data_IF_313880242344
#
_entry.id   IF_313880242344
#
_cell.length_a   1.000
_cell.length_b   1.000
_cell.length_c   1.000
_cell.angle_alpha   90.00
_cell.angle_beta   90.00
_cell.angle_gamma   90.00
#
_symmetry.space_group_name_H-M   'P 1'
#
loop_
_entity.id
_entity.type
_entity.pdbx_description
1 polymer ?
#
# COMPACT_ATOMS: atom_id res chain seq x y z
N UNK A 1 -10.79 -8.27 -19.84
CA UNK A 1 -9.33 -8.33 -20.08
C UNK A 1 -8.99 -6.99 -21.00
N UNK A 2 -8.11 -6.22 -20.61
CA UNK A 2 -7.86 -5.32 -21.48
C UNK A 2 -6.51 -5.80 -22.38
N UNK A 3 -6.22 -5.63 -23.06
CA UNK A 3 -5.04 -5.69 -24.10
C UNK A 3 -4.04 -4.99 -23.84
N UNK A 4 -2.93 -6.36 -23.19
CA UNK A 4 -1.70 -5.74 -22.59
C UNK A 4 -1.90 -6.07 -21.57
N UNK A 5 -2.81 -6.69 -20.73
CA UNK A 5 -2.55 -6.91 -19.28
C UNK A 5 -2.88 -8.55 -19.15
N UNK A 6 -2.14 -9.51 -20.19
CA UNK A 6 -2.29 -10.77 -20.21
C UNK A 6 -1.48 -11.80 -19.56
N UNK A 7 -0.46 -10.92 -19.40
CA UNK A 7 0.33 -11.70 -18.43
C UNK A 7 0.41 -11.64 -16.62
N UNK A 8 -0.66 -10.11 -16.66
CA UNK A 8 -1.19 -9.99 -15.60
C UNK A 8 -2.70 -10.66 -15.13
N UNK A 9 -3.22 -12.02 -15.69
CA UNK A 9 -4.16 -12.85 -15.15
C UNK A 9 -3.70 -14.52 -15.06
N UNK A 10 -3.90 -14.89 -14.03
CA UNK A 10 -4.11 -16.47 -13.98
C UNK A 10 -5.26 -16.93 -14.98
N UNK A 11 -5.18 -17.82 -15.39
CA UNK A 11 -6.10 -18.89 -16.37
C UNK A 11 -7.30 -18.69 -15.81
N UNK A 12 -7.80 -18.35 -14.67
CA UNK A 12 -8.87 -18.25 -14.00
C UNK A 12 -9.71 -16.90 -14.58
N UNK A 13 -8.50 -15.95 -14.88
CA UNK A 13 -9.10 -14.60 -15.20
C UNK A 13 -8.72 -13.99 -14.21
N UNK A 14 -8.14 -13.95 -12.96
CA UNK A 14 -8.29 -13.32 -11.65
C UNK A 14 -6.63 -12.64 -11.80
N UNK A 15 -6.86 -11.39 -11.20
CA UNK A 15 -5.54 -10.36 -11.27
C UNK A 15 -4.03 -10.78 -10.88
N UNK A 16 -3.31 -11.27 -11.38
CA UNK A 16 -1.95 -11.30 -10.68
C UNK A 16 -0.87 -10.31 -10.34
N UNK A 17 -0.54 -10.08 -9.61
CA UNK A 17 -0.24 -8.98 -8.82
C UNK A 17 1.32 -9.19 -8.64
N UNK A 18 1.82 -8.74 -9.40
CA UNK A 18 3.58 -9.01 -9.33
C UNK A 18 4.19 -7.75 -9.12
N UNK A 19 5.64 -8.05 -8.77
CA UNK A 19 5.85 -7.08 -8.06
C UNK A 19 6.88 -6.35 -8.75
N UNK A 20 7.26 -5.10 -8.72
CA UNK A 20 8.33 -4.12 -9.28
C UNK A 20 9.84 -5.24 -8.83
N UNK A 21 10.83 -4.94 -10.84
CA UNK A 21 11.79 -5.74 -10.07
C UNK A 21 12.56 -5.63 -9.31
N UNK A 22 12.67 -4.14 -8.41
CA UNK A 22 13.30 -4.08 -7.32
C UNK A 22 12.62 -4.85 -5.88
N UNK A 23 11.63 -5.34 -6.01
CA UNK A 23 10.75 -5.44 -4.71
C UNK A 23 11.11 -6.89 -4.82
N UNK A 24 11.16 -7.70 -4.01
CA UNK A 24 10.86 -9.10 -3.90
C UNK A 24 9.16 -9.46 -3.51
N UNK A 25 8.83 -10.60 -4.58
CA UNK A 25 7.44 -11.01 -4.56
C UNK A 25 6.60 -11.44 -3.70
N UNK A 26 7.62 -11.56 -2.47
CA UNK A 26 6.70 -12.37 -1.39
C UNK A 26 6.55 -10.92 -0.04
N UNK A 27 7.41 -10.23 -0.39
CA UNK A 27 6.92 -8.61 -0.02
C UNK A 27 5.95 -8.15 -0.18
N UNK A 28 5.94 -8.09 -1.75
CA UNK A 28 5.00 -7.20 -2.04
C UNK A 28 3.72 -7.70 -1.84
N UNK A 29 3.49 -8.79 -2.15
CA UNK A 29 2.31 -9.78 -2.18
C UNK A 29 1.57 -9.82 -0.38
N UNK A 30 2.31 -10.05 0.51
CA UNK A 30 2.43 -10.04 1.82
C UNK A 30 1.60 -8.16 2.04
N UNK A 31 2.39 -7.16 1.94
CA UNK A 31 1.86 -6.12 1.56
C UNK A 31 0.71 -5.97 1.15
N UNK A 32 0.49 -5.91 0.11
CA UNK A 32 -0.73 -6.14 -0.65
C UNK A 32 -2.22 -7.28 -0.33
N UNK A 33 -1.61 -7.91 0.68
CA UNK A 33 -2.83 -8.85 0.87
C UNK A 33 -2.81 -7.95 2.42
N UNK A 34 -2.27 -7.30 2.93
CA UNK A 34 -2.56 -6.39 4.71
C UNK A 34 -3.23 -5.33 4.16
N UNK A 35 -2.80 -4.12 2.70
CA UNK A 35 -3.49 -3.37 2.55
C UNK A 35 -5.30 -3.92 2.34
N UNK A 36 -5.24 -4.98 1.52
CA UNK A 36 -6.40 -5.20 1.17
C UNK A 36 -7.43 -5.39 2.12
N UNK A 37 -6.70 -6.13 3.33
CA UNK A 37 -7.28 -6.36 4.94
C UNK A 37 -7.68 -5.64 5.17
N UNK A 38 -6.76 -4.52 5.03
CA UNK A 38 -7.62 -3.04 5.78
C UNK A 38 -8.15 -2.62 5.16
N UNK A 39 -8.76 -2.69 3.64
CA UNK A 39 -9.91 -2.12 2.85
C UNK A 39 -11.07 -2.90 3.29
N UNK A 40 -10.66 -4.33 3.44
CA UNK A 40 -12.31 -5.09 3.57
C UNK A 40 -12.65 -4.28 5.39
N UNK A 41 -11.77 -4.19 6.00
CA UNK A 41 -12.10 -3.82 7.48
C UNK A 41 -12.76 -2.65 7.29
N UNK A 42 -12.07 -1.65 6.84
CA UNK A 42 -12.48 -0.25 6.25
C UNK A 42 -14.16 -0.27 5.43
N UNK A 43 -14.19 -1.18 4.48
CA UNK A 43 -15.80 -0.86 3.80
C UNK A 43 -16.72 -1.47 4.58
N UNK A 44 -16.78 -1.80 5.93
CA UNK A 44 -17.88 -2.45 6.47
C UNK A 44 -17.88 -1.11 7.68
N UNK A 45 -17.62 -0.17 7.86
CA UNK A 45 -17.34 0.97 9.35
C UNK A 45 -16.17 2.01 8.47
N UNK A 46 -16.66 3.01 9.69
CA UNK A 46 -16.52 4.77 8.87
C UNK A 46 -15.27 4.87 9.69
N UNK A 47 -13.92 5.12 8.49
CA UNK A 47 -13.24 5.38 8.62
C UNK A 47 -12.98 6.60 7.66
N UNK A 48 -13.15 7.86 8.36
CA UNK A 48 -12.77 9.05 7.98
C UNK A 48 -11.63 9.75 7.93
N UNK A 49 -11.19 9.46 6.37
CA UNK A 49 -9.46 9.80 6.35
C UNK A 49 -9.40 10.80 6.66
N UNK A 50 -9.84 11.76 7.37
CA UNK A 50 -9.64 13.23 8.10
C UNK A 50 -9.02 12.76 9.71
N UNK A 51 -8.87 11.80 9.98
CA UNK A 51 -8.56 10.84 11.02
C UNK A 51 -7.04 10.67 11.17
N UNK A 52 -6.67 9.70 10.51
CA UNK A 52 -5.42 9.89 10.05
C UNK A 52 -4.22 11.10 9.62
N UNK A 53 -4.88 12.18 9.56
CA UNK A 53 -3.83 13.21 9.37
C UNK A 53 -3.38 14.05 10.60
N UNK A 54 -4.31 13.47 11.22
CA UNK A 54 -3.43 14.40 12.84
C UNK A 54 -2.47 13.84 13.13
N UNK A 55 -1.20 12.93 12.68
CA UNK A 55 -0.40 12.98 13.37
C UNK A 55 0.73 14.40 13.51
N UNK A 56 0.70 15.08 14.58
CA UNK A 56 1.32 16.13 14.63
C UNK A 56 2.68 16.13 14.14
N UNK A 57 3.11 17.26 13.76
CA UNK A 57 4.08 17.30 12.57
C UNK A 57 5.28 16.69 13.30
N UNK A 58 6.32 16.19 13.11
CA UNK A 58 7.21 15.23 13.94
C UNK A 58 7.87 17.26 14.56
N UNK A 59 8.51 17.43 15.39
CA UNK A 59 8.84 18.33 16.11
C UNK A 59 10.15 18.71 15.78
N UNK A 60 10.32 19.58 14.80
CA UNK A 60 12.03 20.29 14.11
C UNK A 60 12.29 20.18 15.08
N UNK A 61 13.42 19.35 15.55
CA UNK A 61 14.75 19.70 16.53
C UNK A 61 15.36 20.84 15.44
N UNK A 62 15.83 21.79 16.32
CA UNK A 62 16.66 23.04 15.43
C UNK A 62 17.97 21.92 15.97
N UNK A 63 18.78 21.65 14.38
CA UNK A 63 20.19 21.45 14.38
C UNK A 63 21.30 22.64 15.14
N UNK A 64 21.46 21.82 16.40
CA UNK A 64 22.45 23.31 16.81
C UNK A 64 24.12 23.17 15.99
N UNK A 65 24.12 24.10 15.87
CA UNK A 65 24.90 24.84 15.35
C UNK A 65 26.48 24.24 16.22
N UNK A 66 27.14 23.22 15.93
CA UNK A 66 28.31 23.06 16.57
C UNK A 66 29.38 24.25 16.12
N UNK A 67 30.11 25.01 16.97
CA UNK A 67 31.10 26.35 17.16
C UNK A 67 31.43 26.65 15.73
#
# INVERSE_FOLDING_TARGET
MHRGDEDLHYSDNSHRWIAPPEIDQAIWEAGLRAHMAQHRSTMGGPFNINELIEVPPPRRIPRQRAA
#
